data_IF_356727186901
#
_entry.id   IF_356727186901
#
_cell.length_a   1.000
_cell.length_b   1.000
_cell.length_c   1.000
_cell.angle_alpha   90.00
_cell.angle_beta   90.00
_cell.angle_gamma   90.00
#
_symmetry.space_group_name_H-M   'P 1'
#
loop_
_entity.id
_entity.type
_entity.pdbx_description
1 polymer ?
#
# COMPACT_ATOMS: atom_id res chain seq x y z
N UNK A 1 -14.18 -24.71 7.56
CA UNK A 1 -12.87 -23.70 8.78
C UNK A 1 -14.04 -22.53 8.26
N UNK A 2 -13.90 -21.37 9.25
CA UNK A 2 -14.69 -20.33 9.47
C UNK A 2 -15.05 -19.17 8.58
N UNK A 3 -15.95 -19.28 8.00
CA UNK A 3 -16.55 -17.98 7.42
C UNK A 3 -16.72 -16.71 8.43
N UNK A 4 -17.47 -15.65 8.11
CA UNK A 4 -17.65 -14.78 7.41
C UNK A 4 -17.69 -13.28 8.00
N UNK A 5 -17.74 -12.06 7.39
CA UNK A 5 -18.40 -10.92 8.09
C UNK A 5 -18.06 -9.18 8.48
N UNK A 6 -18.47 -8.88 7.72
CA UNK A 6 -18.12 -6.80 8.08
C UNK A 6 -18.75 -6.94 9.53
N UNK A 7 -17.90 -5.73 10.08
CA UNK A 7 -18.49 -5.08 11.21
C UNK A 7 -20.13 -4.48 11.48
N UNK A 8 -20.61 -3.85 12.16
CA UNK A 8 -19.95 -3.44 13.27
C UNK A 8 -20.02 -3.29 14.78
N UNK A 9 -19.25 -2.62 15.96
CA UNK A 9 -19.21 -2.51 17.29
C UNK A 9 -20.29 -1.77 17.73
N UNK A 10 -21.08 -2.24 19.01
CA UNK A 10 -22.35 -1.81 19.73
C UNK A 10 -21.38 -0.03 20.40
N UNK A 11 -22.39 0.77 20.42
CA UNK A 11 -22.73 1.86 21.39
C UNK A 11 -23.72 2.46 21.64
N UNK A 12 -24.56 2.01 22.76
CA UNK A 12 -25.15 3.04 23.62
C UNK A 12 -25.68 2.64 24.82
N UNK A 13 -25.83 3.46 26.12
CA UNK A 13 -25.93 3.03 27.15
C UNK A 13 -25.34 2.34 28.10
N UNK A 14 -25.33 3.05 29.60
CA UNK A 14 -25.67 3.52 30.20
C UNK A 14 -24.32 4.39 31.09
N UNK A 15 -25.09 6.03 31.35
CA UNK A 15 -24.30 6.77 32.45
C UNK A 15 -24.50 6.34 33.42
N UNK A 16 -23.48 6.28 34.49
CA UNK A 16 -23.21 6.65 35.63
C UNK A 16 -21.73 7.30 35.90
N UNK A 17 -21.76 8.81 35.90
CA UNK A 17 -21.09 9.69 36.59
C UNK A 17 -20.77 9.62 37.41
N UNK A 18 -19.50 9.77 38.50
CA UNK A 18 -19.25 9.93 40.00
C UNK A 18 -17.98 8.94 40.11
N UNK A 19 -16.84 9.39 39.99
CA UNK A 19 -15.54 9.90 40.89
C UNK A 19 -14.53 9.84 39.82
N UNK A 20 -13.54 10.73 40.14
CA UNK A 20 -12.18 10.97 40.51
C UNK A 20 -11.43 10.56 39.01
N UNK A 21 -10.84 11.73 38.39
CA UNK A 21 -9.62 11.81 38.28
C UNK A 21 -8.67 10.92 38.21
N UNK A 22 -7.92 10.77 37.03
CA UNK A 22 -6.94 10.54 36.97
C UNK A 22 -6.13 9.11 36.09
N UNK A 23 -5.43 9.90 34.72
CA UNK A 23 -4.65 9.22 34.10
C UNK A 23 -5.31 7.87 33.25
N UNK A 24 -4.92 7.85 31.99
CA UNK A 24 -4.94 6.75 30.95
C UNK A 24 -4.90 7.92 29.50
N UNK A 25 -3.79 8.49 29.16
CA UNK A 25 -3.66 8.60 27.69
C UNK A 25 -3.70 7.64 27.14
N UNK A 26 -4.53 7.43 26.20
CA UNK A 26 -5.10 6.12 25.20
C UNK A 26 -3.70 6.29 24.35
N UNK A 27 -2.86 5.41 24.22
CA UNK A 27 -1.69 5.86 23.18
C UNK A 27 -2.56 5.35 21.72
N UNK A 28 -2.95 5.59 20.80
CA UNK A 28 -3.19 5.34 19.64
C UNK A 28 -2.42 4.73 18.76
N UNK A 29 -1.32 3.82 19.13
CA UNK A 29 -0.91 2.79 18.19
C UNK A 29 -1.87 2.59 16.46
N UNK A 30 -1.57 3.54 15.64
CA UNK A 30 -1.93 3.34 14.35
C UNK A 30 -1.15 2.22 13.56
N UNK A 31 -1.49 1.04 13.73
CA UNK A 31 -0.45 0.01 12.87
C UNK A 31 -0.84 0.64 11.42
N UNK A 32 0.27 0.81 10.80
CA UNK A 32 0.45 0.80 9.13
C UNK A 32 0.71 -0.16 8.78
N UNK A 33 -0.04 -1.22 8.17
CA UNK A 33 -0.05 -2.33 7.49
C UNK A 33 1.38 -2.07 6.74
N UNK A 34 2.66 -2.38 7.37
CA UNK A 34 3.82 -2.60 6.46
C UNK A 34 3.51 -3.79 5.68
N UNK A 35 3.49 -3.44 4.11
CA UNK A 35 3.78 -4.12 3.28
C UNK A 35 5.29 -5.23 3.29
N UNK A 36 5.22 -5.79 4.64
CA UNK A 36 6.77 -6.98 4.53
C UNK A 36 6.72 -7.82 3.49
N UNK A 37 7.83 -7.08 2.33
CA UNK A 37 8.16 -7.71 1.54
C UNK A 37 8.45 -6.76 -0.07
N UNK A 38 8.00 -5.55 0.42
CA UNK A 38 8.43 -4.79 -1.14
C UNK A 38 9.76 -4.39 -0.93
N UNK A 39 10.76 -4.48 -2.03
CA UNK A 39 11.82 -3.69 -1.61
C UNK A 39 12.28 -2.38 -2.28
N UNK A 40 12.99 -1.68 -2.26
CA UNK A 40 13.62 -0.36 -2.38
C UNK A 40 13.79 -0.24 -4.02
N UNK A 41 12.63 0.30 -4.40
CA UNK A 41 13.12 0.33 -5.97
C UNK A 41 12.39 1.67 -6.75
N UNK A 42 13.18 1.78 -7.73
CA UNK A 42 12.87 3.28 -8.86
C UNK A 42 13.33 2.83 -10.03
N UNK A 43 11.98 2.98 -10.40
CA UNK A 43 11.81 2.88 -12.34
C UNK A 43 11.13 4.15 -13.08
N UNK A 44 11.23 4.15 -14.23
CA UNK A 44 10.59 4.92 -14.62
C UNK A 44 9.88 4.77 -16.18
N UNK A 45 8.56 4.86 -15.66
CA UNK A 45 7.45 4.70 -16.42
C UNK A 45 7.60 5.08 -17.91
N UNK A 46 7.04 4.66 -18.99
CA UNK A 46 6.74 5.74 -20.35
C UNK A 46 5.45 6.57 -19.90
N UNK A 47 5.59 7.67 -20.41
CA UNK A 47 4.76 8.50 -20.05
C UNK A 47 5.44 9.36 -19.03
N UNK A 48 6.49 9.64 -18.91
CA UNK A 48 7.26 10.72 -17.43
C UNK A 48 6.50 9.97 -16.44
N UNK A 49 6.35 9.02 -16.08
CA UNK A 49 5.87 8.49 -14.56
C UNK A 49 6.77 8.02 -13.93
N UNK A 50 7.61 8.40 -12.71
CA UNK A 50 8.39 7.65 -12.03
C UNK A 50 7.72 7.45 -10.77
N UNK A 51 8.15 5.43 -10.54
CA UNK A 51 7.74 5.06 -9.81
C UNK A 51 8.36 4.51 -8.51
N UNK A 52 8.64 4.86 -7.36
CA UNK A 52 9.40 4.29 -6.61
C UNK A 52 8.95 3.63 -5.16
N UNK A 53 9.49 2.95 -4.51
CA UNK A 53 8.75 2.58 -3.29
C UNK A 53 9.84 2.11 -2.54
N UNK A 54 9.78 2.93 -0.98
CA UNK A 54 10.61 2.33 -0.11
C UNK A 54 10.53 1.16 0.77
N UNK A 55 11.86 0.85 1.06
CA UNK A 55 11.59 -1.06 1.74
C UNK A 55 10.33 -1.11 3.07
N UNK A 56 9.40 -2.08 2.68
CA UNK A 56 8.43 -2.56 3.59
C UNK A 56 7.37 -1.16 3.96
N UNK A 57 7.60 0.19 2.70
CA UNK A 57 6.84 1.23 2.77
C UNK A 57 5.85 1.63 1.56
N UNK A 58 4.92 2.67 1.13
CA UNK A 58 3.83 2.81 0.44
C UNK A 58 4.76 2.73 -0.81
N UNK A 59 3.98 2.82 -1.93
CA UNK A 59 4.38 2.95 -3.43
C UNK A 59 4.16 4.72 -3.65
N UNK A 60 4.89 5.06 -4.62
CA UNK A 60 5.01 6.52 -5.03
C UNK A 60 4.89 6.86 -6.46
N UNK A 61 3.84 7.34 -6.52
CA UNK A 61 3.93 7.57 -8.19
C UNK A 61 4.13 9.01 -8.45
N UNK A 62 4.86 9.70 -9.06
CA UNK A 62 5.87 10.91 -9.30
C UNK A 62 5.27 11.91 -7.60
N UNK A 63 5.81 11.35 -6.95
CA UNK A 63 6.13 11.74 -5.33
C UNK A 63 4.77 11.60 -4.41
N UNK A 64 3.51 11.05 -5.12
CA UNK A 64 2.59 11.22 -4.75
C UNK A 64 2.61 9.91 -3.72
N UNK A 65 2.19 9.37 -2.57
CA UNK A 65 2.12 8.08 -2.13
C UNK A 65 0.74 7.48 -2.34
N UNK A 66 0.61 6.27 -2.88
CA UNK A 66 -0.82 5.81 -3.52
C UNK A 66 -1.17 4.54 -2.61
N UNK A 67 -1.95 3.99 -2.39
CA UNK A 67 -2.10 2.61 -1.79
C UNK A 67 -2.10 1.95 -2.68
N UNK A 68 -1.03 0.69 -2.48
CA UNK A 68 -0.93 -0.17 -3.56
C UNK A 68 -1.93 -1.45 -2.72
N UNK A 69 -2.38 -1.90 -3.42
CA UNK A 69 -2.97 -3.53 -3.17
C UNK A 69 -1.74 -4.87 -2.94
N UNK A 70 -0.67 -5.55 -2.33
CA UNK A 70 -0.70 -6.43 -2.13
C UNK A 70 -1.58 -7.86 -3.05
N UNK A 71 -0.86 -8.40 -4.05
CA UNK A 71 -1.69 -9.70 -4.10
C UNK A 71 -0.85 -10.80 -3.66
N UNK A 72 0.05 -10.81 -3.15
CA UNK A 72 0.85 -11.96 -2.55
C UNK A 72 2.21 -11.02 -2.14
N UNK A 73 3.18 -11.65 -1.16
CA UNK A 73 4.18 -11.32 -0.71
C UNK A 73 5.50 -10.74 -1.65
N UNK A 74 5.26 -10.72 -2.74
CA UNK A 74 6.35 -10.70 -3.56
C UNK A 74 5.68 -9.93 -5.05
N UNK A 75 4.15 -9.48 -5.22
CA UNK A 75 3.75 -9.38 -6.21
C UNK A 75 2.68 -8.15 -5.66
N UNK A 76 2.63 -6.57 -5.98
CA UNK A 76 2.00 -6.09 -6.02
C UNK A 76 1.53 -5.29 -7.38
N UNK A 77 0.07 -4.49 -6.55
CA UNK A 77 -0.43 -3.96 -7.45
C UNK A 77 -1.16 -2.81 -7.27
N UNK A 78 -1.00 -1.56 -8.38
CA UNK A 78 -1.45 -0.45 -8.03
C UNK A 78 -2.22 0.06 -9.01
N UNK A 79 -3.49 -0.02 -8.22
CA UNK A 79 -4.76 1.16 -9.54
C UNK A 79 -4.96 2.44 -9.30
N UNK A 80 -5.03 3.01 -10.18
CA UNK A 80 -5.21 4.45 -10.13
C UNK A 80 -6.23 4.50 -11.13
N UNK A 81 -7.07 5.93 -11.11
CA UNK A 81 -8.22 6.23 -11.94
C UNK A 81 -7.37 6.04 -13.64
N UNK A 82 -6.09 6.11 -13.93
CA UNK A 82 -5.80 6.24 -15.36
C UNK A 82 -4.67 5.16 -15.76
N UNK A 83 -4.14 4.40 -14.67
CA UNK A 83 -3.23 3.61 -14.69
C UNK A 83 -3.59 2.26 -14.00
N UNK A 84 -2.85 1.26 -14.13
CA UNK A 84 -2.74 -0.18 -13.40
C UNK A 84 -1.45 -0.49 -13.75
N UNK A 85 -0.74 -0.49 -12.70
CA UNK A 85 0.66 -1.07 -12.22
C UNK A 85 0.90 -2.04 -11.58
N UNK A 86 1.58 -3.07 -12.25
CA UNK A 86 1.79 -4.25 -11.59
C UNK A 86 3.36 -4.50 -11.37
N UNK A 87 3.50 -5.08 -9.94
CA UNK A 87 4.78 -4.80 -9.17
C UNK A 87 5.31 -6.30 -9.27
N UNK A 88 5.90 -6.95 -10.00
CA UNK A 88 6.62 -8.69 -9.66
C UNK A 88 7.65 -8.33 -9.02
N UNK A 89 8.14 -8.70 -7.84
CA UNK A 89 9.84 -9.37 -7.07
C UNK A 89 9.79 -10.58 -7.42
N UNK A 90 11.38 -10.39 -8.19
CA UNK A 90 11.88 -11.70 -8.86
C UNK A 90 12.81 -12.67 -7.67
N UNK A 91 13.06 -13.78 -7.59
CA UNK A 91 13.88 -14.43 -6.55
C UNK A 91 15.18 -14.12 -6.05
N UNK A 92 15.73 -13.00 -7.41
CA UNK A 92 16.76 -12.50 -7.28
C UNK A 92 16.88 -10.82 -6.48
N UNK A 93 15.74 -10.56 -5.99
CA UNK A 93 15.67 -9.41 -5.66
C UNK A 93 15.16 -8.22 -6.58
N UNK A 94 15.02 -8.48 -7.78
CA UNK A 94 14.67 -7.78 -9.22
C UNK A 94 13.60 -7.46 -9.04
N UNK A 95 13.43 -6.50 -9.09
CA UNK A 95 12.03 -5.26 -9.73
C UNK A 95 11.66 -5.34 -11.09
N UNK A 96 10.63 -5.76 -11.55
CA UNK A 96 9.74 -5.91 -12.95
C UNK A 96 8.49 -5.11 -12.81
N UNK A 97 8.63 -3.57 -13.35
CA UNK A 97 7.60 -3.33 -13.20
C UNK A 97 6.86 -3.19 -14.36
N UNK A 98 5.08 -3.29 -14.99
CA UNK A 98 4.66 -3.19 -15.69
C UNK A 98 3.49 -2.43 -15.80
N UNK A 99 3.34 -1.23 -16.75
CA UNK A 99 2.16 -0.48 -16.34
C UNK A 99 1.32 -0.75 -17.63
N UNK A 100 -0.12 -0.11 -17.04
CA UNK A 100 -0.91 -0.23 -18.62
C UNK A 100 -1.86 0.87 -17.96
N UNK A 101 -1.94 1.19 -19.32
CA UNK A 101 -3.34 2.49 -19.08
C UNK A 101 -4.42 1.67 -19.46
N UNK A 102 -5.75 2.85 -18.94
CA UNK A 102 -6.99 2.65 -19.23
C UNK A 102 -7.44 2.09 -20.87
N UNK A 103 -6.90 2.81 -21.28
CA UNK A 103 -6.62 2.50 -22.80
C UNK A 103 -6.15 0.97 -23.63
N UNK A 104 -5.63 0.57 -22.53
CA UNK A 104 -4.92 -1.31 -22.98
C UNK A 104 -3.50 -0.52 -23.29
N UNK A 105 -3.02 0.05 -23.75
CA UNK A 105 -1.77 -0.06 -23.90
C UNK A 105 -0.84 -0.30 -22.93
N UNK A 106 0.02 -1.15 -23.04
CA UNK A 106 1.12 -1.63 -21.27
C UNK A 106 2.60 -1.53 -22.37
N UNK A 107 3.39 -1.41 -20.90
CA UNK A 107 4.75 -1.37 -21.72
C UNK A 107 5.28 -1.86 -20.03
N UNK A 108 6.84 -1.70 -20.17
CA UNK A 108 7.89 -2.38 -18.81
C UNK A 108 8.38 -1.11 -18.53
N UNK A 109 8.17 -0.36 -17.47
CA UNK A 109 9.03 0.74 -16.57
C UNK A 109 10.47 0.47 -16.82
N UNK A 110 11.99 1.27 -17.04
CA UNK A 110 13.08 0.96 -17.19
C UNK A 110 13.71 1.17 -15.20
N UNK A 111 14.26 0.56 -15.30
CA UNK A 111 15.01 0.87 -14.04
C UNK A 111 16.04 2.07 -13.87
N UNK A 112 15.69 3.28 -13.44
CA UNK A 112 16.68 3.94 -12.96
C UNK A 112 17.62 4.39 -12.20
N UNK A 113 18.66 3.56 -12.62
CA UNK A 113 20.29 3.19 -11.68
C UNK A 113 20.76 5.01 -12.01
N UNK A 114 20.89 5.47 -10.96
CA UNK A 114 21.94 6.35 -10.56
C UNK A 114 23.70 5.66 -10.87
#
# INVERSE_FOLDING_TARGET
MLTPSAAPPLFHEESAMRKILLLGTLMIFAGAAHAEGIPLFNVSCPGNLAVSADQGGPIYINGKAVKNSAVDDRHFQVKTAEITLAISVEDDDSVTVKYTDKHGASGLCEAVDD
#
